data_IF_630799823369
#
_entry.id   IF_630799823369
#
_cell.length_a   1.000
_cell.length_b   1.000
_cell.length_c   1.000
_cell.angle_alpha   90.00
_cell.angle_beta   90.00
_cell.angle_gamma   90.00
#
_symmetry.space_group_name_H-M   'P 1'
#
loop_
_entity.id
_entity.type
_entity.pdbx_description
1 polymer ?
#
# COMPACT_ATOMS: atom_id res chain seq x y z
N UNK A 1 -6.98 17.63 3.91
CA UNK A 1 -6.79 16.90 1.86
C UNK A 1 -7.79 15.90 2.19
N UNK A 2 -8.58 15.19 3.68
CA UNK A 2 -10.04 14.10 3.00
C UNK A 2 -10.84 15.12 2.56
N UNK A 3 -11.28 16.06 3.60
CA UNK A 3 -12.54 16.85 3.11
C UNK A 3 -12.22 17.69 1.56
N UNK A 4 -11.31 18.00 1.13
CA UNK A 4 -10.88 18.47 -0.31
C UNK A 4 -11.37 17.02 -0.95
N UNK A 5 -10.84 15.91 -0.90
CA UNK A 5 -10.73 15.03 -1.88
C UNK A 5 -12.30 14.88 -1.84
N UNK A 6 -13.02 14.22 -0.58
CA UNK A 6 -14.71 14.14 -0.60
C UNK A 6 -15.60 15.51 -1.42
N UNK A 7 -14.71 16.70 -1.55
CA UNK A 7 -15.29 17.95 -2.25
C UNK A 7 -15.09 17.92 -3.88
N UNK A 8 -13.67 17.06 -4.17
CA UNK A 8 -13.08 17.02 -5.71
C UNK A 8 -14.14 15.89 -5.96
N UNK A 9 -14.71 14.94 -5.56
CA UNK A 9 -15.39 13.58 -5.69
C UNK A 9 -16.40 13.13 -5.26
N UNK A 10 -17.23 14.14 -5.19
CA UNK A 10 -18.76 14.24 -4.63
C UNK A 10 -19.32 12.52 -4.52
N UNK A 11 -19.41 12.15 -6.09
CA UNK A 11 -20.54 11.27 -6.64
C UNK A 11 -19.63 10.05 -6.70
N UNK A 12 -17.77 9.94 -6.03
CA UNK A 12 -17.22 8.81 -6.36
C UNK A 12 -17.22 8.09 -5.01
N UNK A 13 -16.86 8.83 -4.03
CA UNK A 13 -16.43 8.87 -2.82
C UNK A 13 -17.65 9.11 -1.82
N UNK A 14 -17.24 8.31 -0.58
CA UNK A 14 -18.11 8.90 0.68
C UNK A 14 -17.26 8.26 2.24
N UNK A 15 -17.36 9.11 3.42
CA UNK A 15 -17.21 8.81 4.91
C UNK A 15 -17.57 7.63 4.74
N UNK A 16 -16.98 7.08 6.01
CA UNK A 16 -18.00 5.72 6.04
C UNK A 16 -18.49 6.46 7.50
N UNK A 17 -19.96 5.80 8.07
CA UNK A 17 -20.52 6.22 9.44
C UNK A 17 -19.75 6.59 10.70
N UNK A 18 -19.00 5.42 10.96
CA UNK A 18 -18.26 4.84 12.05
C UNK A 18 -16.98 5.68 12.41
N UNK A 19 -16.40 6.29 11.44
CA UNK A 19 -14.89 7.27 11.17
C UNK A 19 -15.09 8.25 10.46
N UNK A 20 -14.10 9.48 10.53
CA UNK A 20 -14.45 10.55 9.58
C UNK A 20 -12.73 10.42 8.77
N UNK A 21 -12.38 9.02 9.01
CA UNK A 21 -10.73 8.80 8.79
C UNK A 21 -10.87 7.86 7.72
N UNK A 22 -12.02 7.03 7.38
CA UNK A 22 -12.05 5.87 6.18
C UNK A 22 -13.37 6.41 5.65
N UNK A 23 -12.69 5.93 4.32
CA UNK A 23 -13.43 6.44 2.71
C UNK A 23 -13.81 4.99 2.39
N UNK A 24 -14.82 4.85 1.48
CA UNK A 24 -15.49 4.36 0.36
C UNK A 24 -16.10 4.72 -0.74
N UNK A 25 -15.83 3.67 -1.76
CA UNK A 25 -16.84 3.99 -2.79
C UNK A 25 -18.24 4.50 -2.86
N UNK A 26 -18.68 5.35 -3.05
CA UNK A 26 -19.97 5.90 -3.05
C UNK A 26 -21.91 4.53 -3.14
N UNK A 27 -20.75 4.03 -3.98
CA UNK A 27 -21.50 2.48 -4.15
C UNK A 27 -21.29 1.35 -3.34
N UNK A 28 -20.61 1.53 -2.38
CA UNK A 28 -20.21 0.59 -1.60
C UNK A 28 -21.55 0.01 -0.53
N UNK A 29 -21.87 -1.05 -0.17
CA UNK A 29 -21.03 -2.22 -0.67
C UNK A 29 -21.71 -2.57 -2.31
N UNK A 30 -20.69 -3.33 -2.87
CA UNK A 30 -21.45 -4.38 -4.31
C UNK A 30 -21.92 -5.66 -3.80
N UNK A 31 -22.82 -5.66 -4.00
CA UNK A 31 -23.47 -7.09 -3.24
C UNK A 31 -22.99 -7.90 -3.88
N UNK A 32 -22.49 -9.06 -3.54
CA UNK A 32 -21.69 -10.10 -3.81
C UNK A 32 -20.45 -10.18 -4.67
N UNK A 33 -19.64 -9.48 -4.09
CA UNK A 33 -18.38 -8.69 -4.34
C UNK A 33 -17.27 -8.93 -3.21
N UNK A 34 -16.24 -9.65 -3.12
CA UNK A 34 -15.01 -9.32 -2.52
C UNK A 34 -14.71 -8.08 -1.95
N UNK A 35 -14.99 -7.46 -0.73
CA UNK A 35 -14.68 -6.21 -0.50
C UNK A 35 -13.28 -6.03 -0.53
N UNK A 36 -12.21 -4.90 -1.61
CA UNK A 36 -10.81 -4.65 -0.93
C UNK A 36 -10.96 -3.00 -0.53
N UNK A 37 -10.23 -2.98 0.96
CA UNK A 37 -9.42 -2.30 1.99
C UNK A 37 -7.92 -2.28 1.99
N UNK A 38 -7.64 -0.91 2.10
CA UNK A 38 -6.19 -0.41 2.63
C UNK A 38 -6.12 0.61 3.13
N UNK A 39 -4.92 0.92 3.60
CA UNK A 39 -4.75 1.58 4.61
C UNK A 39 -3.21 2.12 5.30
N UNK A 40 -2.97 3.10 5.85
CA UNK A 40 -2.01 3.22 6.18
C UNK A 40 -1.76 5.02 6.73
N UNK A 41 -0.58 5.62 6.89
CA UNK A 41 -0.19 6.65 7.12
C UNK A 41 -0.22 7.68 6.18
N UNK A 42 -0.55 9.13 6.21
CA UNK A 42 -0.74 10.27 5.55
C UNK A 42 0.33 10.70 4.88
N UNK A 43 0.54 11.27 3.56
CA UNK A 43 1.85 11.77 3.33
C UNK A 43 2.19 10.96 2.14
N UNK A 44 1.66 9.75 1.60
CA UNK A 44 1.97 9.31 0.58
C UNK A 44 0.57 9.41 -0.79
N UNK A 45 0.19 10.63 -1.02
CA UNK A 45 -0.52 10.93 -1.73
C UNK A 45 -0.39 10.65 -3.20
N UNK A 46 -0.82 9.85 -4.18
CA UNK A 46 -2.00 9.38 -4.24
C UNK A 46 -2.38 7.88 -3.51
N UNK A 47 -1.22 7.89 -2.64
CA UNK A 47 -1.65 6.49 -1.83
C UNK A 47 -1.95 7.03 -0.79
N UNK A 48 -3.16 6.03 0.39
CA UNK A 48 -4.22 5.32 -0.33
C UNK A 48 -4.89 6.03 -1.52
N UNK A 49 -5.53 7.23 -0.88
CA UNK A 49 -6.45 7.50 -0.98
C UNK A 49 -7.23 7.55 -2.73
N UNK A 50 -5.93 7.68 -3.75
CA UNK A 50 -6.42 8.14 -4.88
C UNK A 50 -6.65 6.76 -5.90
N UNK A 51 -6.74 5.21 -4.67
CA UNK A 51 -6.83 4.00 -5.45
C UNK A 51 -8.22 3.43 -4.53
N UNK A 52 -9.32 4.15 -4.68
CA UNK A 52 -10.52 3.88 -4.27
C UNK A 52 -11.12 3.90 -5.23
N UNK A 53 -12.07 2.85 -6.29
CA UNK A 53 -12.65 2.97 -7.10
C UNK A 53 -13.05 2.39 -8.26
N UNK A 54 -13.87 1.93 -8.77
CA UNK A 54 -14.18 0.80 -9.92
C UNK A 54 -12.53 -0.15 -10.66
N UNK A 55 -12.62 -1.17 -10.03
CA UNK A 55 -11.59 -2.02 -10.81
C UNK A 55 -10.31 -1.55 -9.67
N UNK A 56 -10.35 -1.42 -9.10
CA UNK A 56 -9.30 -1.14 -7.90
C UNK A 56 -9.95 -1.69 -6.48
N UNK A 57 -9.28 -0.57 -5.53
CA UNK A 57 -10.00 -1.05 -4.13
C UNK A 57 -11.24 -0.17 -3.70
N UNK A 58 -12.32 -0.65 -2.89
CA UNK A 58 -13.64 -0.22 -2.26
C UNK A 58 -13.58 0.36 -1.25
N UNK A 59 -12.59 0.47 -0.37
CA UNK A 59 -12.27 1.03 0.91
C UNK A 59 -11.03 1.41 1.62
N UNK A 60 -10.93 2.70 2.33
CA UNK A 60 -9.67 3.30 2.19
C UNK A 60 -9.91 3.92 3.88
N UNK A 61 -8.39 3.49 5.28
CA UNK A 61 -8.41 4.11 6.14
C UNK A 61 -7.64 4.67 6.37
N UNK A 62 -6.96 6.00 6.43
CA UNK A 62 -6.16 6.87 6.81
C UNK A 62 -5.59 7.81 8.28
N UNK A 63 -4.60 6.98 8.63
CA UNK A 63 -3.55 7.36 9.63
C UNK A 63 -3.52 9.15 9.60
N UNK A 64 -2.63 9.46 10.57
CA UNK A 64 -1.58 10.91 10.65
C UNK A 64 -0.62 10.63 9.82
N UNK A 65 0.28 11.41 10.07
CA UNK A 65 1.14 11.49 8.41
C UNK A 65 1.73 10.57 9.66
N UNK A 66 2.01 9.77 8.75
CA UNK A 66 3.37 8.45 8.67
C UNK A 66 2.95 7.62 9.98
N UNK A 67 1.51 7.54 10.04
CA UNK A 67 1.02 6.91 11.35
C UNK A 67 -0.35 6.32 10.94
N UNK A 68 0.11 4.88 11.31
CA UNK A 68 -1.24 3.89 10.95
C UNK A 68 -2.64 4.31 11.41
N UNK A 69 -3.73 4.09 10.51
CA UNK A 69 -4.75 4.14 11.01
C UNK A 69 -5.34 3.35 12.18
N UNK A 70 -6.03 3.68 12.96
CA UNK A 70 -6.94 2.83 14.21
C UNK A 70 -7.24 1.90 13.75
N UNK A 71 -7.21 0.18 14.48
CA UNK A 71 -8.22 -1.06 13.97
C UNK A 71 -9.47 -0.34 13.76
N UNK A 72 -10.14 0.46 14.61
CA UNK A 72 -11.60 1.11 14.50
C UNK A 72 -11.68 1.74 13.39
N UNK A 73 -11.08 2.65 12.83
CA UNK A 73 -10.99 3.48 11.40
C UNK A 73 -11.07 2.00 10.33
N UNK A 74 -10.16 1.35 10.92
CA UNK A 74 -9.88 -0.19 9.81
C UNK A 74 -11.71 -0.93 9.38
N UNK A 75 -11.96 -0.97 10.65
CA UNK A 75 -13.34 -2.26 10.82
C UNK A 75 -14.51 -1.21 10.11
N UNK A 76 -14.75 -0.03 10.32
CA UNK A 76 -15.46 1.01 9.80
C UNK A 76 -15.55 0.79 8.37
N UNK A 77 -14.41 1.05 7.17
CA UNK A 77 -14.48 0.92 6.19
C UNK A 77 -14.56 -0.77 5.82
N UNK A 78 -14.18 -1.72 6.51
CA UNK A 78 -14.58 -2.88 6.60
C UNK A 78 -16.13 -3.38 6.74
N UNK A 79 -17.02 -2.76 7.57
CA UNK A 79 -17.85 -3.40 7.87
C UNK A 79 -19.42 -2.36 6.49
N UNK A 80 -18.82 -1.35 5.98
CA UNK A 80 -19.42 -0.47 4.58
C UNK A 80 -18.86 -1.67 3.09
N UNK A 81 -17.43 -1.86 3.08
CA UNK A 81 -17.30 -2.44 2.03
C UNK A 81 -17.71 -4.45 1.75
N UNK A 82 -18.01 -4.73 2.96
CA UNK A 82 -18.40 -6.11 2.99
C UNK A 82 -19.91 -6.26 2.13
N UNK A 83 -19.78 -6.71 0.76
CA UNK A 83 -20.70 -7.11 -0.21
C UNK A 83 -21.42 -8.82 0.27
N UNK A 84 -21.14 -9.18 1.65
CA UNK A 84 -21.50 -10.75 1.66
C UNK A 84 -20.74 -11.58 1.55
N UNK A 85 -19.23 -11.61 0.90
CA UNK A 85 -18.52 -12.25 0.29
C UNK A 85 -16.94 -12.24 0.73
N UNK A 86 -17.16 -11.34 1.82
CA UNK A 86 -16.36 -11.39 2.66
C UNK A 86 -15.21 -10.37 2.55
N UNK A 87 -13.95 -9.57 3.02
CA UNK A 87 -13.43 -8.49 2.94
C UNK A 87 -11.74 -8.78 2.73
N UNK A 88 -10.46 -8.71 1.44
CA UNK A 88 -9.31 -8.51 1.33
C UNK A 88 -8.36 -6.93 1.90
N UNK A 89 -8.04 -7.20 2.71
CA UNK A 89 -7.11 -5.93 3.17
C UNK A 89 -5.36 -6.52 2.04
N UNK A 90 -5.60 -5.07 1.63
CA UNK A 90 -4.03 -5.43 1.35
C UNK A 90 -2.97 -4.12 1.31
N UNK A 91 -2.17 -4.34 1.73
CA UNK A 91 -1.83 -3.16 2.50
C UNK A 91 0.22 -3.51 2.78
N UNK A 92 0.91 -2.55 3.01
CA UNK A 92 2.26 -2.35 2.87
C UNK A 92 2.63 -2.88 4.38
N UNK A 93 4.12 -3.60 4.22
CA UNK A 93 4.36 -4.16 5.71
C UNK A 93 5.44 -3.36 6.35
N UNK A 94 4.41 -2.60 7.24
CA UNK A 94 4.96 -2.17 8.15
C UNK A 94 4.42 -2.66 9.71
N UNK A 95 5.12 -2.80 11.13
CA UNK A 95 4.48 -2.42 11.76
C UNK A 95 3.28 -2.67 12.69
N UNK A 96 3.41 -0.95 12.57
CA UNK A 96 2.07 -0.37 12.85
C UNK A 96 0.64 -1.00 12.08
N UNK A 97 1.20 -0.63 10.83
CA UNK A 97 0.03 -1.70 9.96
C UNK A 97 -0.93 -2.73 9.81
N UNK A 98 0.49 -3.78 10.16
CA UNK A 98 0.25 -5.12 10.44
C UNK A 98 -0.55 -5.31 11.62
N UNK A 99 0.24 -4.61 12.50
CA UNK A 99 -1.05 -4.84 14.03
C UNK A 99 -1.93 -4.15 13.85
N UNK A 100 -2.29 -3.54 13.45
CA UNK A 100 -3.84 -2.42 13.48
C UNK A 100 -4.43 -3.69 12.63
N UNK A 101 -4.32 -3.68 11.26
CA UNK A 101 -4.64 -4.64 10.09
C UNK A 101 -5.54 -6.06 10.93
N UNK A 102 -4.45 -6.57 11.99
CA UNK A 102 -4.53 -7.78 12.35
C UNK A 102 -6.04 -7.61 13.48
N UNK A 103 -5.66 -6.56 14.43
CA UNK A 103 -6.70 -5.83 15.16
C UNK A 103 -7.76 -6.22 14.50
N UNK A 104 -8.01 -5.29 13.59
CA UNK A 104 -9.10 -5.10 12.80
C UNK A 104 -9.92 -6.41 12.05
N UNK A 105 -8.79 -7.02 11.67
CA UNK A 105 -9.66 -8.29 11.39
C UNK A 105 -10.12 -9.26 12.64
N UNK A 106 -9.80 -9.68 13.76
CA UNK A 106 -9.90 -9.97 14.85
C UNK A 106 -11.49 -9.52 14.85
N UNK A 107 -11.41 -8.10 15.17
CA UNK A 107 -12.44 -7.48 15.61
C UNK A 107 -13.90 -7.73 14.49
N UNK A 108 -13.56 -7.83 13.13
CA UNK A 108 -14.73 -8.34 12.28
C UNK A 108 -14.93 -9.92 11.78
N UNK A 109 -13.87 -10.59 12.76
CA UNK A 109 -14.42 -11.73 12.72
C UNK A 109 -15.47 -12.30 13.99
N UNK A 110 -15.38 -11.26 14.83
CA UNK A 110 -16.30 -11.12 16.10
C UNK A 110 -18.02 -10.49 15.69
N UNK A 111 -17.61 -9.70 14.15
CA UNK A 111 -19.09 -9.36 13.56
C UNK A 111 -19.86 -10.25 12.60
N UNK A 112 -18.91 -11.44 12.33
CA UNK A 112 -19.29 -12.73 11.73
C UNK A 112 -18.81 -11.95 10.12
N UNK A 113 -17.92 -11.33 9.50
CA UNK A 113 -16.99 -10.67 8.79
C UNK A 113 -15.82 -11.13 8.40
N UNK A 114 -15.67 -12.64 7.58
CA UNK A 114 -14.19 -13.15 6.79
C UNK A 114 -13.82 -12.17 6.17
N UNK A 115 -12.19 -11.97 7.16
CA UNK A 115 -11.03 -10.77 6.48
C UNK A 115 -10.05 -12.15 6.44
N UNK A 116 -9.37 -11.90 5.37
CA UNK A 116 -8.33 -11.87 4.76
C UNK A 116 -7.04 -10.75 4.46
N UNK A 117 -5.69 -11.47 4.24
CA UNK A 117 -4.51 -10.41 4.00
C UNK A 117 -3.81 -10.15 3.09
N UNK A 118 -3.30 -9.65 2.27
CA UNK A 118 -2.47 -9.71 1.47
C UNK A 118 -1.44 -8.63 1.93
N UNK A 119 0.10 -8.31 2.47
CA UNK A 119 0.81 -7.92 2.98
C UNK A 119 2.06 -7.95 1.68
N UNK A 120 1.99 -6.89 1.05
CA UNK A 120 2.83 -6.56 -0.02
C UNK A 120 4.43 -6.33 0.78
N UNK A 121 5.37 -6.64 -0.04
CA UNK A 121 6.94 -6.54 0.52
C UNK A 121 7.95 -6.64 -0.62
N UNK A 122 7.60 -5.40 -1.33
CA UNK A 122 8.03 -5.75 -3.11
C UNK A 122 10.08 -4.57 -2.44
N UNK A 123 9.66 -4.34 -1.50
CA UNK A 123 11.26 -3.79 -1.40
C UNK A 123 12.23 -4.04 -1.46
N UNK A 124 12.93 -4.51 -2.37
CA UNK A 124 14.33 -5.14 -2.42
C UNK A 124 15.39 -4.80 -1.64
N UNK A 125 15.72 -3.69 -1.51
CA UNK A 125 16.87 -3.09 -0.73
C UNK A 125 16.60 -3.10 0.72
N UNK A 126 15.42 -3.32 1.73
CA UNK A 126 15.15 -3.36 3.08
C UNK A 126 15.47 -4.95 3.87
N UNK A 127 15.20 -5.90 2.70
CA UNK A 127 16.16 -6.78 3.33
C UNK A 127 16.61 -8.00 1.85
N UNK A 128 17.15 -8.53 1.97
CA UNK A 128 17.47 -10.26 1.24
C UNK A 128 16.70 -10.56 0.95
N UNK A 129 16.13 -11.44 0.00
CA UNK A 129 15.04 -12.30 -0.40
C UNK A 129 14.65 -13.11 0.34
N UNK A 130 15.91 -14.02 0.89
CA UNK A 130 15.83 -15.02 2.18
C UNK A 130 14.96 -14.50 3.50
N UNK A 131 15.10 -13.37 3.50
CA UNK A 131 14.31 -12.54 4.46
C UNK A 131 13.34 -11.75 4.07
N UNK A 132 12.57 -12.01 2.87
CA UNK A 132 11.84 -11.01 2.13
C UNK A 132 10.64 -10.69 3.34
N UNK A 133 10.29 -11.68 4.02
CA UNK A 133 8.56 -11.48 5.22
C UNK A 133 9.45 -10.19 5.97
N UNK A 134 10.82 -9.65 5.91
CA UNK A 134 11.35 -8.44 6.60
C UNK A 134 10.79 -7.13 5.35
N UNK A 135 11.13 -7.47 4.36
CA UNK A 135 10.75 -6.57 3.87
C UNK A 135 9.47 -5.53 3.66
N UNK A 136 9.97 -3.76 3.41
CA UNK A 136 9.16 -2.47 3.31
C UNK A 136 7.80 -3.25 2.15
N UNK A 137 7.09 -2.48 2.20
CA UNK A 137 6.10 -2.40 1.18
C UNK A 137 6.37 -0.99 0.63
N UNK A 138 6.20 -0.86 -0.96
CA UNK A 138 6.27 0.49 -1.19
C UNK A 138 5.43 0.93 -2.66
N UNK A 139 6.07 0.97 -3.43
CA UNK A 139 5.09 1.60 -4.64
C UNK A 139 4.91 0.26 -5.25
N UNK A 140 4.79 -0.59 -5.34
CA UNK A 140 4.85 -2.19 -6.17
C UNK A 140 3.21 -2.61 -5.20
N UNK A 141 2.79 -1.92 -4.11
CA UNK A 141 1.30 -1.95 -3.88
C UNK A 141 0.17 -1.60 -4.88
N UNK A 142 0.27 -0.70 -5.73
CA UNK A 142 -0.28 -0.15 -6.97
C UNK A 142 -0.76 -1.75 -7.74
N UNK A 143 0.30 -2.59 -7.73
CA UNK A 143 -0.16 -4.23 -8.78
C UNK A 143 -1.05 -4.59 -7.92
N UNK A 144 -0.75 -5.07 -6.73
CA UNK A 144 -1.53 -5.65 -5.89
C UNK A 144 -2.94 -5.01 -6.11
N UNK A 145 -3.18 -3.98 -5.20
CA UNK A 145 -4.46 -3.44 -5.82
C UNK A 145 -5.07 -3.64 -7.26
N UNK A 146 -4.77 -3.05 -8.03
CA UNK A 146 -5.06 -3.48 -9.69
C UNK A 146 -5.47 -4.63 -10.12
N UNK A 147 -4.69 -5.64 -9.64
CA UNK A 147 -5.32 -7.21 -9.99
C UNK A 147 -6.40 -7.69 -8.61
N UNK A 148 -6.07 -7.70 -7.72
CA UNK A 148 -6.80 -7.97 -6.31
C UNK A 148 -8.36 -7.35 -6.69
N UNK A 149 -8.43 -6.17 -7.16
CA UNK A 149 -9.72 -5.12 -7.67
C UNK A 149 -10.33 -5.99 -8.53
N UNK A 150 -8.95 -6.16 -9.44
CA UNK A 150 -9.94 -6.54 -11.04
C UNK A 150 -10.56 -7.95 -11.01
N UNK A 151 -9.45 -8.88 -10.21
CA UNK A 151 -10.41 -10.41 -9.67
C UNK A 151 -11.41 -10.51 -9.18
N UNK A 152 -11.69 -9.17 -7.79
CA UNK A 152 -12.70 -9.06 -7.27
C UNK A 152 -14.23 -8.85 -8.38
N UNK A 153 -14.09 -7.80 -8.75
CA UNK A 153 -15.17 -7.36 -9.91
C UNK A 153 -15.68 -8.54 -10.75
N UNK A 154 -14.65 -9.86 -11.28
CA UNK A 154 -15.58 -10.89 -11.69
C UNK A 154 -16.22 -11.53 -10.64
N UNK A 155 -15.89 -11.21 -9.45
CA UNK A 155 -17.20 -11.92 -8.29
C UNK A 155 -16.44 -12.84 -7.55
N UNK A 156 -15.10 -13.22 -7.93
CA UNK A 156 -14.21 -14.49 -7.80
C UNK A 156 -14.41 -14.45 -5.84
N UNK A 157 -14.13 -15.94 -5.09
CA UNK A 157 -13.98 -15.94 -4.17
C UNK A 157 -12.93 -15.49 -3.41
N UNK A 158 -13.30 -15.53 -1.93
CA UNK A 158 -12.31 -13.82 -1.32
C UNK A 158 -10.47 -15.37 -1.53
N UNK A 159 -11.12 -16.68 -1.70
CA UNK A 159 -9.58 -17.53 -1.65
C UNK A 159 -8.96 -16.63 -2.91
N UNK A 160 -9.93 -16.97 -4.38
CA UNK A 160 -9.25 -16.53 -5.57
C UNK A 160 -8.99 -15.37 -5.82
N UNK A 161 -9.64 -14.01 -5.13
CA UNK A 161 -8.97 -12.78 -4.89
C UNK A 161 -7.68 -12.82 -4.10
N UNK A 162 -7.76 -13.05 -2.87
CA UNK A 162 -6.19 -13.45 -1.93
C UNK A 162 -5.30 -14.15 -2.63
N UNK A 163 -5.61 -14.90 -3.41
CA UNK A 163 -4.31 -15.41 -4.40
C UNK A 163 -3.79 -14.90 -5.31
N UNK A 164 -4.53 -14.63 -6.29
CA UNK A 164 -4.14 -13.39 -7.26
C UNK A 164 -3.32 -12.34 -6.63
N UNK A 165 -4.05 -11.63 -5.40
CA UNK A 165 -3.11 -10.53 -4.92
C UNK A 165 -1.93 -11.28 -4.37
N UNK A 166 -1.72 -12.15 -3.65
CA UNK A 166 -0.05 -12.96 -3.10
C UNK A 166 0.66 -13.04 -4.66
N UNK A 167 0.01 -13.61 -5.46
CA UNK A 167 0.91 -13.93 -6.68
C UNK A 167 1.77 -12.92 -7.19
N UNK A 168 0.96 -11.49 -6.92
CA UNK A 168 1.24 -10.32 -7.71
C UNK A 168 2.27 -10.00 -6.94
N UNK A 169 2.33 -9.95 -5.71
CA UNK A 169 2.98 -9.63 -4.69
C UNK A 169 4.41 -10.14 -4.80
N UNK A 170 4.39 -11.65 -4.93
CA UNK A 170 5.42 -12.37 -4.96
C UNK A 170 6.65 -12.08 -6.54
N UNK A 171 5.80 -11.80 -7.41
CA UNK A 171 6.20 -11.33 -8.69
C UNK A 171 6.40 -9.87 -8.92
N UNK A 172 6.52 -9.44 -8.12
CA UNK A 172 6.47 -7.57 -7.79
C UNK A 172 7.79 -7.15 -6.79
N UNK A 173 8.51 -6.15 -7.29
CA UNK A 173 9.95 -5.99 -6.68
C UNK A 173 10.24 -4.37 -7.04
N UNK A 174 10.78 -3.63 -6.21
CA UNK A 174 10.99 -2.14 -6.09
C UNK A 174 11.83 -1.87 -5.37
N UNK A 175 12.45 -0.43 -6.27
CA UNK A 175 13.67 0.21 -5.24
C UNK A 175 13.04 1.60 -5.36
N UNK A 176 13.91 2.41 -4.54
CA UNK A 176 13.32 3.87 -4.85
C UNK A 176 14.91 4.40 -4.15
N UNK A 177 15.77 5.96 -4.84
CA UNK A 177 16.64 6.39 -4.54
C UNK A 177 15.78 8.79 -4.00
N UNK A 178 16.34 8.53 -3.05
CA UNK A 178 16.27 9.55 -2.25
C UNK A 178 17.12 10.98 -2.91
N UNK A 179 17.02 12.16 -2.92
CA UNK A 179 17.92 13.02 -3.09
C UNK A 179 18.09 14.05 -2.32
N UNK A 180 16.94 14.02 -1.17
CA UNK A 180 17.10 15.01 -0.45
C UNK A 180 15.73 14.95 0.65
N UNK A 181 15.88 14.79 2.18
CA UNK A 181 14.37 14.45 2.81
C UNK A 181 13.57 14.76 2.95
N UNK A 182 12.17 14.53 3.20
CA UNK A 182 10.97 15.01 3.44
C UNK A 182 10.56 15.67 4.69
N UNK A 183 9.78 16.46 5.18
CA UNK A 183 10.02 17.27 5.96
C UNK A 183 8.12 16.85 6.96
N UNK A 184 8.38 16.18 7.88
CA UNK A 184 7.00 16.03 8.48
C UNK A 184 6.42 17.31 9.00
N UNK A 185 5.28 17.35 8.62
CA UNK A 185 4.58 19.12 8.88
C UNK A 185 4.79 18.80 10.95
N UNK A 186 4.42 17.64 11.37
CA UNK A 186 3.96 18.02 12.31
C UNK A 186 5.64 18.21 13.78
N UNK A 187 7.07 17.68 12.99
CA UNK A 187 8.31 17.98 13.21
C UNK A 187 8.46 19.44 12.86
N UNK A 188 8.27 20.22 11.83
CA UNK A 188 8.48 21.50 11.48
C UNK A 188 9.78 21.73 10.69
N UNK A 189 10.88 20.22 10.78
CA UNK A 189 11.69 20.71 10.50
C UNK A 189 11.85 19.18 9.68
N UNK A 190 13.28 18.86 8.85
CA UNK A 190 13.71 17.49 8.23
C UNK A 190 14.41 16.37 9.34
N UNK A 191 13.55 15.70 9.49
CA UNK A 191 14.06 14.05 10.35
C UNK A 191 15.46 14.13 10.44
N UNK A 192 15.99 14.05 9.06
CA UNK A 192 17.89 13.81 8.70
C UNK A 192 18.00 14.72 7.19
N UNK A 193 19.35 14.69 7.35
CA UNK A 193 19.65 15.20 5.99
C UNK A 193 20.47 14.63 4.78
N UNK A 194 20.28 15.26 3.45
CA UNK A 194 21.33 14.32 2.21
C UNK A 194 21.91 15.74 1.74
N UNK A 195 23.20 15.75 1.73
CA UNK A 195 23.73 16.84 1.33
C UNK A 195 23.37 17.21 -0.36
N UNK A 196 23.74 18.28 -0.18
CA UNK A 196 23.25 18.73 -2.11
C UNK A 196 24.48 17.81 -2.57
N UNK A 197 25.36 17.00 -2.70
CA UNK A 197 25.57 16.32 -3.37
C UNK A 197 26.29 15.08 -3.26
N UNK A 198 24.73 14.59 -2.21
CA UNK A 198 24.47 13.28 -1.77
C UNK A 198 22.97 12.60 -2.51
N UNK A 199 22.95 11.48 -2.38
CA UNK A 199 21.91 10.62 -2.71
C UNK A 199 21.66 9.45 -1.54
N UNK A 200 21.02 8.93 -1.34
CA UNK A 200 20.62 7.83 -0.34
C UNK A 200 19.72 6.90 -1.21
N UNK A 201 20.05 5.59 -1.59
CA UNK A 201 19.52 4.12 -2.03
C UNK A 201 18.78 3.78 -1.25
N UNK A 202 17.71 2.82 -1.50
CA UNK A 202 16.69 2.48 -1.21
C UNK A 202 16.47 2.82 0.28
N UNK A 203 15.84 4.25 0.38
CA UNK A 203 15.43 5.16 1.43
C UNK A 203 14.00 4.77 1.64
N UNK A 204 13.46 4.31 2.85
CA UNK A 204 11.98 3.90 3.18
C UNK A 204 11.18 4.99 2.91
N UNK A 205 9.71 5.08 2.71
CA UNK A 205 8.80 6.32 2.02
C UNK A 205 8.44 6.77 3.57
N UNK A 206 8.83 6.86 4.87
CA UNK A 206 8.95 7.31 5.47
C UNK A 206 10.03 7.82 6.18
N UNK A 207 11.42 7.97 5.08
CA UNK A 207 12.92 8.38 5.67
C UNK A 207 13.69 7.39 6.82
N UNK A 208 12.90 5.87 6.71
CA UNK A 208 13.76 5.18 7.08
C UNK A 208 14.92 4.56 5.84
N UNK A 209 16.43 4.98 6.78
CA UNK A 209 17.59 4.88 6.00
C UNK A 209 17.73 3.88 5.20
N UNK A 210 18.18 4.08 3.98
CA UNK A 210 18.50 3.01 3.19
C UNK A 210 19.66 2.24 3.11
N UNK A 211 20.07 1.52 2.03
CA UNK A 211 20.97 0.49 1.61
C UNK A 211 22.23 1.79 1.97
N UNK A 212 22.73 2.58 1.11
CA UNK A 212 23.90 3.26 0.98
C UNK A 212 23.49 5.08 0.73
N UNK A 213 24.10 5.43 1.71
CA UNK A 213 24.90 7.13 1.12
C UNK A 213 25.77 7.16 0.60
N UNK A 214 25.78 7.85 -0.76
CA UNK A 214 26.69 8.51 -1.37
C UNK A 214 26.60 9.65 -2.31
N UNK A 215 27.48 9.77 -3.44
CA UNK A 215 27.90 11.08 -4.20
C UNK A 215 26.73 10.99 -5.29
N UNK A 216 26.06 12.00 -5.25
CA UNK A 216 24.92 12.26 -6.35
C UNK A 216 25.50 11.54 -7.64
N UNK A 217 24.98 10.77 -8.32
CA UNK A 217 25.72 10.39 -9.10
C UNK A 217 25.05 10.95 -10.54
N UNK A 218 25.15 10.58 -11.99
CA UNK A 218 24.07 10.68 -13.30
C UNK A 218 22.89 9.92 -13.49
N UNK A 219 21.91 10.32 -14.03
CA UNK A 219 20.21 9.58 -14.02
C UNK A 219 20.78 8.24 -14.36
N UNK A 220 21.66 8.13 -15.08
CA UNK A 220 22.02 6.51 -15.87
C UNK A 220 22.55 6.03 -15.41
N UNK A 221 23.43 6.24 -14.43
CA UNK A 221 24.48 5.47 -13.15
C UNK A 221 23.37 5.36 -12.58
N UNK A 222 22.24 5.63 -11.90
CA UNK A 222 21.02 5.79 -10.72
C UNK A 222 20.46 4.61 -11.12
N UNK A 223 20.03 4.72 -12.68
CA UNK A 223 18.99 3.91 -13.11
C UNK A 223 19.78 2.34 -13.53
N UNK A 224 20.86 2.40 -14.21
CA UNK A 224 21.92 1.21 -13.70
C UNK A 224 21.89 0.98 -12.37
N UNK A 225 21.80 0.92 -11.11
CA UNK A 225 22.23 0.73 -9.71
C UNK A 225 20.73 0.08 -9.75
N UNK A 226 19.61 0.57 -9.79
CA UNK A 226 18.48 0.75 -9.85
C UNK A 226 17.81 -0.98 -10.41
N UNK A 227 18.31 -0.81 -11.78
CA UNK A 227 18.16 -2.01 -12.56
C UNK A 227 18.43 -3.20 -12.01
N UNK A 228 20.05 -2.89 -11.74
CA UNK A 228 20.74 -4.08 -11.26
C UNK A 228 19.81 -4.91 -10.08
N UNK A 229 19.99 -4.13 -9.14
CA UNK A 229 18.52 -4.72 -7.75
C UNK A 229 17.61 -5.29 -8.51
N UNK A 230 16.60 -4.88 -8.71
CA UNK A 230 15.64 -5.31 -9.31
C UNK A 230 15.79 -6.75 -9.85
N UNK A 231 16.86 -6.35 -10.86
CA UNK A 231 16.93 -7.77 -11.68
C UNK A 231 17.64 -8.89 -11.21
N UNK A 232 18.45 -8.78 -10.17
CA UNK A 232 19.28 -9.34 -9.51
C UNK A 232 18.14 -10.80 -8.58
N UNK A 233 16.60 -9.66 -8.09
CA UNK A 233 16.14 -10.05 -6.99
C UNK A 233 15.28 -10.87 -7.58
N UNK A 234 14.91 -10.81 -8.61
CA UNK A 234 13.55 -12.12 -9.31
C UNK A 234 14.13 -12.75 -10.49
N UNK A 235 13.98 -13.99 -10.47
CA UNK A 235 14.53 -14.66 -11.54
C UNK A 235 14.60 -14.56 -13.01
N UNK A 236 14.19 -13.31 -13.81
CA UNK A 236 13.97 -12.70 -14.76
C UNK A 236 14.43 -13.62 -15.75
N UNK A 237 14.23 -13.88 -16.97
CA UNK A 237 14.63 -14.59 -18.14
C UNK A 237 14.38 -13.79 -19.32
N UNK A 238 14.97 -13.54 -20.12
CA UNK A 238 15.04 -13.42 -22.08
C UNK A 238 13.88 -13.60 -22.69
N UNK A 239 13.37 -12.75 -22.92
CA UNK A 239 11.57 -12.91 -23.50
C UNK A 239 10.33 -12.46 -22.52
N UNK A 240 10.85 -12.39 -21.34
CA UNK A 240 9.68 -12.29 -20.29
C UNK A 240 8.89 -11.14 -20.30
N UNK A 241 7.85 -10.68 -20.15
CA UNK A 241 6.98 -9.37 -20.61
C UNK A 241 7.23 -9.20 -19.12
N UNK A 242 7.73 -7.56 -18.77
CA UNK A 242 7.55 -6.99 -17.63
C UNK A 242 6.32 -5.55 -17.73
N UNK A 243 6.31 -5.20 -16.36
CA UNK A 243 5.74 -3.86 -16.25
C UNK A 243 6.00 -3.36 -15.24
N UNK A 244 6.72 -2.11 -15.53
CA UNK A 244 7.67 -1.13 -15.01
C UNK A 244 6.48 0.34 -14.65
#
# INVERSE_FOLDING_TARGET
TLGGILKAYPYHLRVTKDSPRALVRADAPIKGKVGICTGGGSGHIPVFLGYVGPGLLDGVSIGNVFSSPSAEDMLAATREVNGGAGVLYVFGNYSGDVMNFEMAADMAEVEGITVQMSIVKDDVVSAPRSEKDHRRGVAGLFFAYKLAGAKADTMASLEEVKATADQVIEETCSIGVALSPCTIPAAGKPTFTIAEDEMEVGMGIHGEPGLERTKLKKADEIADIMAEKVISDLPFKSGEEVAV
#
